data_IF_454344916115
#
_entry.id   IF_454344916115
#
_cell.length_a   1.000
_cell.length_b   1.000
_cell.length_c   1.000
_cell.angle_alpha   90.00
_cell.angle_beta   90.00
_cell.angle_gamma   90.00
#
_symmetry.space_group_name_H-M   'P 1'
#
loop_
_entity.id
_entity.type
_entity.pdbx_description
1 polymer ?
#
# COMPACT_ATOMS: atom_id res chain seq x y z
N UNK A 1 -21.88 11.51 8.94
CA UNK A 1 -20.98 10.46 9.31
C UNK A 1 -21.68 9.33 9.98
N UNK A 2 -21.39 8.05 9.50
CA UNK A 2 -21.60 7.17 10.17
C UNK A 2 -21.02 6.59 12.04
N UNK A 3 -20.18 7.13 11.85
CA UNK A 3 -19.24 7.05 13.19
C UNK A 3 -20.23 6.35 14.61
N UNK A 4 -21.75 7.73 14.23
CA UNK A 4 -22.38 7.39 15.65
C UNK A 4 -22.40 6.13 15.59
N UNK A 5 -23.00 5.33 14.38
CA UNK A 5 -23.46 3.63 14.39
C UNK A 5 -22.47 3.06 14.84
N UNK A 6 -21.05 3.35 14.44
CA UNK A 6 -19.68 2.51 15.24
C UNK A 6 -19.50 2.45 16.66
N UNK A 7 -20.11 3.91 17.17
CA UNK A 7 -19.82 3.80 18.68
C UNK A 7 -21.02 3.15 19.59
N UNK A 8 -21.98 3.19 18.92
CA UNK A 8 -22.92 2.27 19.01
C UNK A 8 -22.62 0.58 19.54
N UNK A 9 -21.84 0.30 18.48
CA UNK A 9 -21.37 -1.02 18.53
C UNK A 9 -19.91 -1.83 18.52
N UNK A 10 -19.39 -1.12 19.51
CA UNK A 10 -18.22 -1.14 20.09
C UNK A 10 -17.76 -0.53 21.27
N UNK A 11 -16.68 -1.43 21.96
CA UNK A 11 -16.60 -0.55 23.33
C UNK A 11 -15.60 0.79 23.17
N UNK A 12 -15.59 1.60 23.92
CA UNK A 12 -14.96 3.24 24.41
C UNK A 12 -13.77 2.98 23.60
N UNK A 13 -12.76 2.20 24.35
CA UNK A 13 -11.17 1.89 23.93
C UNK A 13 -11.40 1.62 22.60
N UNK A 14 -12.09 0.74 21.96
CA UNK A 14 -11.93 0.40 20.31
C UNK A 14 -12.61 1.61 19.36
N UNK A 15 -13.65 2.58 20.15
CA UNK A 15 -13.90 3.48 19.46
C UNK A 15 -12.87 4.78 19.72
N UNK A 16 -12.70 5.08 20.57
CA UNK A 16 -11.46 6.07 20.47
C UNK A 16 -10.03 5.98 19.35
N UNK A 17 -9.57 4.41 19.42
CA UNK A 17 -8.91 3.30 18.17
C UNK A 17 -9.14 4.30 16.86
N UNK A 18 -10.55 3.72 16.55
CA UNK A 18 -10.80 3.71 15.75
C UNK A 18 -10.87 5.30 15.24
N UNK A 19 -11.86 6.58 15.94
CA UNK A 19 -11.00 7.97 15.71
C UNK A 19 -10.15 7.73 15.60
N UNK A 20 -9.43 7.93 16.75
CA UNK A 20 -8.15 8.27 15.89
C UNK A 20 -7.24 7.83 14.73
N UNK A 21 -7.62 6.75 14.32
CA UNK A 21 -6.97 6.34 12.84
C UNK A 21 -8.27 7.02 11.50
N UNK A 22 -9.17 7.43 11.88
CA UNK A 22 -10.01 8.39 10.85
C UNK A 22 -9.51 9.72 10.98
N UNK A 23 -8.93 9.88 11.99
CA UNK A 23 -8.40 11.68 12.03
C UNK A 23 -7.03 11.70 10.93
N UNK A 24 -6.60 11.07 11.20
CA UNK A 24 -5.40 10.91 10.36
C UNK A 24 -5.67 10.57 9.19
N UNK A 25 -6.72 9.84 8.68
CA UNK A 25 -7.11 9.74 7.31
C UNK A 25 -6.87 10.40 6.36
N UNK A 26 -6.13 10.52 4.94
CA UNK A 26 -6.00 11.47 3.85
C UNK A 26 -5.27 12.74 4.74
N UNK A 27 -4.63 12.74 6.03
CA UNK A 27 -3.68 14.16 6.43
C UNK A 27 -2.74 13.88 5.53
N UNK A 28 -2.26 15.46 4.96
CA UNK A 28 -1.59 15.99 4.31
C UNK A 28 0.25 15.64 5.18
N UNK A 29 0.66 14.48 4.87
CA UNK A 29 1.82 13.94 5.94
C UNK A 29 3.14 14.09 4.86
N UNK A 30 3.19 14.76 3.39
CA UNK A 30 4.21 15.09 2.94
C UNK A 30 4.87 16.63 3.55
N UNK A 31 6.27 16.74 3.55
CA UNK A 31 6.74 17.45 4.25
C UNK A 31 6.64 18.62 3.05
N UNK A 32 6.97 20.01 3.78
CA UNK A 32 7.01 21.12 3.39
C UNK A 32 7.87 21.65 1.61
N UNK A 33 8.67 21.21 2.17
CA UNK A 33 9.88 21.20 1.02
C UNK A 33 9.33 20.63 -0.54
N UNK A 34 8.56 19.31 -0.22
CA UNK A 34 8.18 18.10 -1.40
C UNK A 34 7.15 19.15 -1.96
N UNK A 35 5.98 19.46 -0.16
CA UNK A 35 4.91 19.94 -0.85
C UNK A 35 5.19 21.63 -1.83
N UNK A 36 5.98 22.09 -1.40
CA UNK A 36 6.27 23.57 -2.35
C UNK A 36 6.88 23.06 -3.73
N UNK A 37 7.67 22.05 -3.92
CA UNK A 37 8.29 21.79 -5.31
C UNK A 37 7.10 20.93 -6.37
N UNK A 38 6.08 20.41 -5.51
CA UNK A 38 5.06 19.92 -6.13
C UNK A 38 3.51 20.72 -7.10
N UNK A 39 3.88 22.03 -5.88
CA UNK A 39 3.34 23.38 -6.40
C UNK A 39 3.88 24.22 -7.24
N UNK A 40 5.04 24.48 -7.63
CA UNK A 40 6.44 24.65 -8.40
C UNK A 40 5.61 24.52 -9.78
N UNK A 41 5.87 22.63 -9.66
CA UNK A 41 5.63 22.00 -10.71
C UNK A 41 4.18 21.99 -11.47
N UNK A 42 2.97 22.08 -10.89
CA UNK A 42 1.65 22.14 -11.09
C UNK A 42 1.75 23.27 -11.32
N UNK A 43 2.04 24.21 -11.00
CA UNK A 43 1.46 25.75 -12.11
C UNK A 43 2.55 26.24 -13.04
N UNK A 44 3.26 25.24 -13.10
CA UNK A 44 4.10 25.54 -14.96
C UNK A 44 3.30 24.94 -16.07
N UNK A 45 3.90 25.76 -17.16
CA UNK A 45 2.68 25.56 -18.48
C UNK A 45 3.37 24.46 -19.21
N UNK A 46 3.19 23.50 -19.38
CA UNK A 46 3.25 21.88 -20.43
C UNK A 46 3.87 22.33 -21.02
N UNK A 47 4.35 23.11 -21.47
CA UNK A 47 5.96 22.97 -22.42
C UNK A 47 6.72 22.85 -21.63
N UNK A 48 7.02 23.39 -20.26
CA UNK A 48 8.20 23.58 -19.73
C UNK A 48 8.21 22.46 -18.82
N UNK A 49 6.92 21.76 -18.44
CA UNK A 49 6.39 21.05 -17.27
C UNK A 49 7.40 19.73 -16.97
N UNK A 50 8.05 19.32 -18.05
CA UNK A 50 9.02 18.37 -17.74
C UNK A 50 10.69 18.31 -17.64
N UNK A 51 10.66 19.96 -17.56
CA UNK A 51 11.84 20.36 -17.03
C UNK A 51 11.56 20.86 -15.76
N UNK A 52 10.67 21.21 -15.74
CA UNK A 52 10.54 21.65 -14.51
C UNK A 52 10.46 20.49 -13.32
N UNK A 53 9.71 19.52 -13.98
CA UNK A 53 10.45 18.06 -12.87
C UNK A 53 11.70 17.97 -12.67
N UNK A 54 12.16 17.94 -13.29
CA UNK A 54 13.75 17.50 -13.42
C UNK A 54 14.01 18.50 -12.65
N UNK A 55 14.19 19.90 -12.68
CA UNK A 55 14.81 20.77 -11.77
C UNK A 55 14.48 20.90 -10.71
N UNK A 56 12.91 20.87 -9.83
CA UNK A 56 12.41 20.39 -8.62
C UNK A 56 13.00 19.01 -8.31
N UNK A 57 12.92 18.15 -8.68
CA UNK A 57 13.17 16.86 -8.22
C UNK A 57 14.79 16.67 -8.23
N UNK A 58 15.49 17.20 -8.96
CA UNK A 58 17.27 17.02 -8.78
C UNK A 58 18.22 16.67 -7.31
N UNK A 59 18.24 15.60 -7.84
CA UNK A 59 18.89 15.06 -6.26
C UNK A 59 20.31 14.94 -6.58
N UNK A 60 21.34 15.05 -5.56
CA UNK A 60 22.78 14.96 -5.52
C UNK A 60 23.36 13.88 -5.47
N UNK A 61 24.20 13.20 -6.77
CA UNK A 61 24.24 11.58 -7.23
C UNK A 61 25.88 11.58 -6.19
N UNK A 62 25.97 12.21 -4.88
CA UNK A 62 27.01 11.66 -4.43
C UNK A 62 26.74 11.95 -2.52
N UNK A 63 25.36 11.67 -2.07
CA UNK A 63 24.80 12.08 -0.86
C UNK A 63 24.09 10.37 -0.56
N UNK A 64 24.42 9.56 0.41
CA UNK A 64 23.81 8.44 1.28
C UNK A 64 22.31 9.06 0.82
N UNK A 65 21.82 8.45 0.01
CA UNK A 65 20.32 8.55 -0.24
C UNK A 65 19.37 8.80 0.63
N UNK A 66 19.31 10.10 0.98
CA UNK A 66 18.49 10.55 2.10
C UNK A 66 16.79 9.72 2.12
N UNK A 67 15.85 9.60 2.78
CA UNK A 67 14.34 9.47 2.42
C UNK A 67 13.70 10.14 1.25
N UNK A 68 14.04 11.27 2.08
CA UNK A 68 13.58 12.69 0.79
C UNK A 68 13.99 12.56 -0.65
N UNK A 69 15.32 12.50 -0.55
CA UNK A 69 15.79 12.16 -2.18
C UNK A 69 15.69 10.74 -2.56
N UNK A 70 15.14 9.77 -1.93
CA UNK A 70 14.26 8.92 -2.53
C UNK A 70 13.16 9.00 -2.90
N UNK A 71 12.23 10.25 -2.07
CA UNK A 71 10.98 9.99 -2.24
C UNK A 71 10.79 10.98 -3.55
N UNK A 72 11.71 12.09 -3.53
CA UNK A 72 12.23 12.80 -5.05
C UNK A 72 11.78 11.95 -6.23
N UNK A 73 13.15 11.56 -6.08
CA UNK A 73 13.24 10.18 -7.36
C UNK A 73 12.17 9.40 -7.38
N UNK A 74 10.93 9.29 -6.67
CA UNK A 74 9.79 8.79 -6.72
C UNK A 74 8.77 9.66 -7.61
N UNK A 75 9.08 10.99 -7.21
CA UNK A 75 8.12 12.00 -7.78
C UNK A 75 8.48 11.86 -9.10
N UNK A 76 9.25 12.33 -9.44
CA UNK A 76 10.38 12.54 -10.53
C UNK A 76 9.78 11.58 -12.06
N UNK A 77 9.66 9.81 -11.57
CA UNK A 77 9.78 9.13 -12.50
C UNK A 77 8.57 8.84 -12.64
N UNK A 78 7.78 9.01 -11.81
CA UNK A 78 5.84 9.03 -11.86
C UNK A 78 5.40 10.05 -12.78
N UNK A 79 6.19 11.36 -12.48
CA UNK A 79 5.55 12.63 -13.04
C UNK A 79 5.31 12.17 -14.56
N UNK A 80 7.35 12.18 -15.09
CA UNK A 80 7.75 12.08 -16.01
C UNK A 80 6.62 11.30 -16.95
N UNK A 81 6.59 9.65 -16.56
CA UNK A 81 6.17 8.57 -17.05
C UNK A 81 4.52 9.14 -17.36
N UNK A 82 3.65 10.17 -16.92
CA UNK A 82 2.46 10.25 -17.13
C UNK A 82 2.44 11.67 -17.80
N UNK A 83 3.47 12.75 -17.88
CA UNK A 83 4.06 13.02 -19.16
C UNK A 83 4.28 12.83 -19.91
N UNK A 84 4.96 11.48 -20.53
CA UNK A 84 5.14 10.95 -22.02
C UNK A 84 4.14 10.24 -22.36
N UNK A 85 3.17 9.67 -21.19
CA UNK A 85 1.69 8.84 -21.58
C UNK A 85 1.00 10.15 -22.60
N UNK A 86 0.97 11.62 -22.26
CA UNK A 86 0.06 12.29 -22.67
C UNK A 86 0.70 13.51 -23.60
N UNK A 87 2.36 12.87 -24.06
CA UNK A 87 2.75 14.09 -24.91
C UNK A 87 2.08 14.09 -26.34
N UNK A 88 1.79 12.65 -27.30
CA UNK A 88 1.68 12.94 -28.05
C UNK A 88 -0.02 12.37 -28.58
N UNK A 89 -0.59 12.29 -27.56
CA UNK A 89 -2.20 11.61 -27.46
C UNK A 89 -2.94 13.36 -28.11
N UNK A 90 -3.82 12.99 -28.82
CA UNK A 90 -4.73 14.27 -29.37
C UNK A 90 -6.04 13.14 -29.25
N UNK A 91 -6.81 13.49 -28.20
CA UNK A 91 -6.76 14.34 -27.46
C UNK A 91 -5.42 13.89 -26.39
N UNK A 92 -5.40 14.91 -25.30
CA UNK A 92 -4.48 14.50 -24.03
C UNK A 92 -5.22 13.73 -22.76
N UNK A 93 -5.93 12.32 -23.07
CA UNK A 93 -7.01 11.78 -22.28
C UNK A 93 -6.20 10.62 -22.47
N UNK A 94 -6.14 9.64 -21.64
CA UNK A 94 -5.85 7.83 -21.20
C UNK A 94 -7.43 7.38 -21.75
N UNK A 95 -7.64 6.34 -22.31
CA UNK A 95 -8.63 5.97 -21.88
C UNK A 95 -10.02 5.25 -21.32
N UNK A 96 -10.56 5.48 -20.82
CA UNK A 96 -11.56 5.04 -19.83
C UNK A 96 -12.03 3.44 -19.87
N UNK A 97 -12.56 3.46 -21.15
CA UNK A 97 -12.88 1.87 -21.03
C UNK A 97 -11.46 0.73 -21.25
N UNK A 98 -10.98 0.70 -20.36
CA UNK A 98 -9.63 0.04 -20.25
C UNK A 98 -10.45 -1.22 -19.51
N UNK A 99 -9.41 -2.34 -20.11
CA UNK A 99 -9.93 -3.72 -19.10
C UNK A 99 -8.87 -3.70 -18.12
N UNK A 100 -9.43 -4.55 -16.85
CA UNK A 100 -9.05 -4.20 -15.80
C UNK A 100 -6.79 -4.52 -15.59
N UNK A 101 -6.94 -5.33 -16.67
CA UNK A 101 -5.64 -5.72 -17.04
C UNK A 101 -4.88 -4.79 -17.49
N UNK A 102 -5.21 -3.82 -18.74
CA UNK A 102 -4.70 -2.86 -19.09
C UNK A 102 -4.34 -1.52 -18.12
N UNK A 103 -5.96 -1.62 -17.52
CA UNK A 103 -5.37 -0.35 -16.45
C UNK A 103 -4.08 -1.04 -15.23
N UNK A 104 -3.91 -1.99 -14.89
CA UNK A 104 -2.44 -2.40 -14.17
C UNK A 104 -1.84 -2.15 -14.64
N UNK A 105 -1.47 -2.12 -16.11
CA UNK A 105 -0.33 -2.04 -17.09
C UNK A 105 0.11 -0.65 -17.23
N UNK A 106 -0.68 -0.06 -17.92
CA UNK A 106 -0.77 1.42 -18.64
C UNK A 106 -0.48 2.32 -17.32
N UNK A 107 -1.70 2.11 -16.23
CA UNK A 107 -1.85 3.06 -15.39
C UNK A 107 -1.31 3.22 -13.54
N UNK A 108 -1.61 1.70 -13.44
CA UNK A 108 -0.92 1.55 -11.82
C UNK A 108 0.67 0.80 -11.90
N UNK A 109 1.59 0.15 -12.59
CA UNK A 109 2.49 -0.13 -13.07
C UNK A 109 3.43 0.83 -13.13
N UNK A 110 3.53 1.94 -13.54
CA UNK A 110 4.83 3.32 -13.77
C UNK A 110 4.50 3.42 -12.02
N UNK A 111 3.15 3.56 -11.75
CA UNK A 111 3.33 4.45 -9.72
C UNK A 111 4.34 3.46 -9.14
N UNK A 112 3.56 2.10 -9.17
CA UNK A 112 4.17 1.53 -8.04
C UNK A 112 5.69 1.10 -8.44
N UNK A 113 6.05 0.97 -9.62
CA UNK A 113 7.41 0.43 -10.12
C UNK A 113 8.40 1.62 -10.12
N UNK A 114 7.84 3.03 -10.16
CA UNK A 114 8.59 4.39 -9.68
C UNK A 114 9.03 3.95 -8.16
N UNK A 115 7.91 3.98 -7.55
CA UNK A 115 7.94 3.59 -5.93
C UNK A 115 8.82 2.41 -5.49
N UNK A 116 8.74 1.43 -6.17
CA UNK A 116 9.87 0.55 -5.99
C UNK A 116 11.07 0.74 -6.27
N UNK A 117 11.56 1.37 -6.94
CA UNK A 117 12.82 1.46 -7.33
C UNK A 117 13.67 2.77 -6.45
N UNK A 118 12.62 3.64 -6.07
CA UNK A 118 13.04 4.73 -4.79
C UNK A 118 13.51 3.40 -3.56
N UNK A 119 12.57 2.75 -3.36
CA UNK A 119 12.67 1.68 -2.10
C UNK A 119 13.11 0.59 -2.23
N UNK A 120 14.15 -0.09 -2.65
CA UNK A 120 14.38 -1.53 -2.98
C UNK A 120 13.99 -2.25 -1.92
N UNK A 121 14.06 -2.05 -0.41
CA UNK A 121 13.39 -3.05 0.25
C UNK A 121 12.35 -3.65 -0.41
N UNK A 122 11.43 -3.40 -1.24
CA UNK A 122 10.53 -3.99 -1.47
C UNK A 122 10.41 -4.72 -2.83
N UNK A 123 9.85 -5.96 -3.29
CA UNK A 123 9.61 -6.09 -4.21
C UNK A 123 8.07 -6.28 -4.47
N UNK A 124 7.68 -6.40 -5.53
CA UNK A 124 6.43 -6.94 -6.20
C UNK A 124 6.52 -8.09 -7.55
N UNK A 125 5.69 -8.66 -6.63
CA UNK A 125 4.73 -9.72 -7.81
C UNK A 125 3.49 -9.53 -8.42
N UNK A 126 3.88 -9.39 -10.02
CA UNK A 126 2.75 -8.90 -11.08
C UNK A 126 1.60 -9.67 -11.33
N UNK A 127 0.50 -9.76 -11.46
CA UNK A 127 -0.86 -10.56 -12.13
C UNK A 127 -0.50 -11.68 -11.79
N UNK A 128 -2.43 -12.09 -10.96
CA UNK A 128 -2.81 -13.31 -10.65
C UNK A 128 -2.42 -14.13 -9.89
N UNK A 129 -1.04 -13.58 -8.39
CA UNK A 129 -0.12 -14.12 -7.86
C UNK A 129 -0.58 -15.01 -6.83
N UNK A 130 -0.11 -16.24 -6.53
CA UNK A 130 -0.43 -17.13 -5.53
C UNK A 130 -0.44 -16.94 -4.45
N UNK A 131 -1.19 -16.98 -3.45
CA UNK A 131 -1.31 -15.81 -1.92
C UNK A 131 -0.31 -17.00 -0.89
N UNK A 132 0.63 -16.93 -0.25
CA UNK A 132 1.37 -18.49 0.49
C UNK A 132 0.80 -18.27 1.54
N UNK A 133 0.36 -17.08 2.12
CA UNK A 133 -0.16 -17.07 3.45
C UNK A 133 -2.34 -17.97 4.29
N UNK A 134 -2.67 -17.68 2.73
CA UNK A 134 -3.79 -18.51 2.73
C UNK A 134 -3.10 -20.40 2.80
N UNK A 135 -1.97 -20.71 1.98
CA UNK A 135 -1.86 -21.61 2.37
C UNK A 135 -1.13 -22.52 3.71
N UNK A 136 -0.68 -21.21 4.18
CA UNK A 136 0.12 -21.74 5.42
C UNK A 136 -0.42 -21.55 6.38
N UNK A 137 -1.98 -21.19 6.04
CA UNK A 137 -2.65 -20.63 7.52
C UNK A 137 -3.95 -22.12 7.41
N UNK A 138 -3.91 -22.19 6.27
CA UNK A 138 -4.53 -23.88 5.81
C UNK A 138 -4.10 -24.84 6.73
N UNK A 139 -2.88 -25.20 6.13
CA UNK A 139 -1.94 -25.69 6.93
C UNK A 139 -1.99 -25.63 8.22
N UNK A 140 -1.71 -24.74 8.89
CA UNK A 140 -1.51 -24.06 10.36
C UNK A 140 -3.00 -24.75 11.20
N UNK A 141 -3.91 -23.89 10.79
CA UNK A 141 -5.64 -24.22 11.67
C UNK A 141 -6.36 -25.45 11.36
N UNK A 142 -5.50 -26.31 10.11
CA UNK A 142 -6.58 -27.72 9.76
C UNK A 142 -7.90 -26.79 8.96
N UNK A 143 -8.05 -25.93 8.13
CA UNK A 143 -9.11 -25.20 7.30
C UNK A 143 -9.06 -25.35 6.27
N UNK A 144 -9.77 -25.17 5.18
CA UNK A 144 -9.83 -25.90 4.12
C UNK A 144 -10.35 -24.09 3.70
N UNK A 145 -9.63 -23.37 3.15
CA UNK A 145 -10.09 -22.17 2.26
C UNK A 145 -9.09 -22.28 1.40
N UNK A 146 -9.95 -21.82 -0.01
CA UNK A 146 -9.68 -22.57 -1.31
C UNK A 146 -8.74 -21.23 -1.30
N UNK A 147 -7.76 -21.52 -2.28
CA UNK A 147 -6.03 -21.04 -2.39
C UNK A 147 -7.03 -19.39 -3.85
N UNK A 148 -6.60 -18.35 -3.01
CA UNK A 148 -6.32 -17.29 -3.70
C UNK A 148 -5.48 -16.78 -4.41
N UNK A 149 -5.47 -15.59 -5.73
CA UNK A 149 -4.23 -15.08 -6.56
C UNK A 149 -4.65 -13.82 -6.40
N UNK A 150 -3.56 -12.78 -6.13
CA UNK A 150 -3.69 -11.28 -5.96
C UNK A 150 -3.83 -11.01 -7.33
N UNK A 151 -4.33 -10.09 -7.75
CA UNK A 151 -3.74 -9.05 -8.81
C UNK A 151 -1.81 -8.74 -8.53
N UNK A 152 -1.93 -8.14 -7.53
CA UNK A 152 -0.83 -7.41 -7.22
C UNK A 152 -0.19 -8.26 -6.22
N UNK A 153 1.54 -8.30 -5.56
CA UNK A 153 1.71 -8.43 -4.23
C UNK A 153 2.73 -7.72 -3.80
N UNK A 154 3.07 -7.35 -2.90
CA UNK A 154 4.23 -6.48 -2.32
C UNK A 154 4.97 -7.33 -0.89
N UNK A 155 5.94 -7.99 -1.60
CA UNK A 155 6.70 -8.70 -1.01
C UNK A 155 8.06 -7.41 -0.39
N UNK A 156 7.85 -7.95 0.90
CA UNK A 156 9.45 -7.42 2.11
C UNK A 156 11.06 -8.23 1.17
N UNK A 157 11.66 -7.62 1.00
CA UNK A 157 12.89 -8.22 0.55
C UNK A 157 13.86 -9.20 1.75
N UNK A 158 14.20 -8.92 2.94
CA UNK A 158 14.80 -8.73 3.70
C UNK A 158 14.18 -10.45 4.35
N UNK A 159 13.07 -10.80 4.65
CA UNK A 159 12.63 -11.99 4.86
C UNK A 159 11.20 -12.90 3.71
N UNK A 160 11.18 -12.07 2.85
CA UNK A 160 10.11 -12.68 1.81
C UNK A 160 8.70 -12.44 2.70
N UNK A 161 8.10 -11.65 3.54
CA UNK A 161 6.59 -11.37 3.91
C UNK A 161 5.92 -10.37 3.11
N UNK A 162 4.89 -11.16 2.88
CA UNK A 162 3.52 -10.98 2.40
C UNK A 162 3.62 -9.42 3.29
N UNK A 163 3.53 -8.26 2.46
CA UNK A 163 3.34 -6.78 3.51
C UNK A 163 2.80 -5.73 2.99
N UNK A 164 1.61 -6.29 1.96
CA UNK A 164 0.89 -5.49 0.84
C UNK A 164 0.14 -6.32 -0.15
N UNK A 165 -1.57 -6.43 -0.11
CA UNK A 165 -1.89 -6.99 -1.26
C UNK A 165 -2.64 -6.40 -2.20
N UNK A 166 -2.69 -6.09 -3.46
CA UNK A 166 -3.44 -5.49 -4.54
C UNK A 166 -4.79 -5.84 -5.30
N UNK A 167 -5.40 -6.13 -5.28
CA UNK A 167 -6.92 -6.46 -6.26
C UNK A 167 -7.55 -5.14 -6.51
N UNK A 168 -7.64 -4.93 -8.24
CA UNK A 168 -8.67 -4.07 -9.48
C UNK A 168 -9.52 -4.59 -9.26
N UNK A 169 -10.79 -4.35 -8.59
CA UNK A 169 -11.80 -4.39 -8.99
C UNK A 169 -13.19 -3.89 -10.02
N UNK A 170 -13.29 -5.29 -11.22
CA UNK A 170 -13.65 -5.01 -12.79
C UNK A 170 -13.15 -3.86 -13.42
N UNK A 171 -13.25 -4.11 -14.46
CA UNK A 171 -12.89 -3.05 -15.38
C UNK A 171 -12.97 -1.44 -14.80
N UNK A 172 -12.24 -0.45 -15.59
CA UNK A 172 -12.32 0.75 -15.07
C UNK A 172 -13.72 1.77 -14.85
N UNK A 173 -14.11 1.53 -16.29
CA UNK A 173 -15.57 1.99 -16.29
C UNK A 173 -16.76 0.96 -15.69
N UNK A 174 -17.49 1.28 -15.34
CA UNK A 174 -18.99 0.99 -14.33
C UNK A 174 -18.16 -0.79 -13.80
N UNK A 175 -17.83 -0.79 -12.92
CA UNK A 175 -17.30 -1.80 -12.00
C UNK A 175 -18.68 -2.09 -10.97
N UNK A 176 -19.00 -3.62 -11.76
CA UNK A 176 -20.19 -4.31 -10.52
C UNK A 176 -19.84 -4.35 -9.15
N UNK A 177 -20.70 -4.14 -8.49
CA UNK A 177 -21.32 -4.57 -7.32
C UNK A 177 -21.23 -5.87 -6.76
N UNK A 178 -20.87 -6.55 -7.35
CA UNK A 178 -20.84 -8.18 -7.39
C UNK A 178 -19.17 -8.34 -7.11
N UNK A 179 -18.49 -7.98 -8.22
CA UNK A 179 -16.78 -7.63 -8.27
C UNK A 179 -16.22 -7.00 -7.29
N UNK A 180 -16.99 -5.62 -6.97
CA UNK A 180 -16.08 -4.94 -5.72
C UNK A 180 -16.03 -5.70 -4.13
N UNK A 181 -17.54 -6.33 -4.19
CA UNK A 181 -18.06 -6.73 -2.90
C UNK A 181 -17.03 -8.22 -3.22
N UNK A 182 -17.22 -9.33 -3.73
CA UNK A 182 -15.65 -10.01 -4.05
C UNK A 182 -14.57 -10.03 -3.83
N UNK A 183 -13.75 -8.90 -4.22
CA UNK A 183 -12.75 -8.74 -4.25
C UNK A 183 -12.38 -8.48 -2.59
N UNK A 184 -13.22 -7.01 -2.12
CA UNK A 184 -12.94 -6.93 -0.85
C UNK A 184 -13.01 -7.71 0.20
N UNK A 185 -13.85 -8.92 0.34
CA UNK A 185 -14.25 -10.39 0.77
C UNK A 185 -12.67 -11.14 0.85
N UNK A 186 -12.01 -11.17 -0.24
CA UNK A 186 -10.97 -11.65 -0.76
C UNK A 186 -9.64 -11.26 0.13
N UNK A 187 -9.08 -9.71 -0.44
CA UNK A 187 -8.24 -8.92 0.44
C UNK A 187 -8.50 -9.20 1.99
N UNK A 188 -9.52 -9.33 2.26
CA UNK A 188 -9.84 -8.89 3.60
C UNK A 188 -9.43 -10.79 4.32
N UNK A 189 -9.79 -11.75 3.53
CA UNK A 189 -9.10 -13.20 3.96
C UNK A 189 -7.72 -13.50 3.72
N UNK A 190 -7.19 -12.74 2.85
CA UNK A 190 -5.87 -12.85 2.49
C UNK A 190 -4.88 -12.11 3.79
N UNK A 191 -5.13 -11.19 4.29
CA UNK A 191 -4.48 -10.38 5.40
C UNK A 191 -5.41 -10.98 6.60
N UNK A 192 -6.19 -11.38 6.94
CA UNK A 192 -6.34 -12.16 8.01
C UNK A 192 -5.54 -13.58 7.95
N UNK A 193 -5.54 -14.13 6.98
CA UNK A 193 -4.96 -15.18 6.48
C UNK A 193 -3.29 -15.28 7.47
N UNK A 194 -2.67 -13.79 6.84
CA UNK A 194 -1.20 -13.50 6.63
C UNK A 194 -1.06 -12.77 8.35
N UNK A 195 -2.41 -12.39 8.71
CA UNK A 195 -1.75 -11.75 10.21
C UNK A 195 -1.94 -12.98 11.31
N UNK A 196 -2.51 -14.06 10.85
CA UNK A 196 -2.29 -15.27 11.82
C UNK A 196 -1.08 -15.94 11.16
N UNK A 197 -0.90 -16.02 10.06
CA UNK A 197 0.53 -16.65 10.00
C UNK A 197 1.66 -16.09 10.91
N UNK A 198 1.93 -14.56 10.92
CA UNK A 198 2.83 -13.63 11.01
C UNK A 198 3.22 -14.15 12.85
N UNK A 199 1.39 -14.41 13.32
CA UNK A 199 1.44 -14.10 15.02
C UNK A 199 1.65 -15.67 15.57
N UNK A 200 1.45 -16.89 14.78
CA UNK A 200 1.94 -18.19 15.18
C UNK A 200 3.36 -18.21 14.77
N UNK A 201 3.70 -17.94 13.68
CA UNK A 201 5.38 -18.21 13.82
C UNK A 201 5.96 -17.28 15.17
N UNK A 202 5.31 -16.50 15.71
CA UNK A 202 6.13 -15.77 16.60
C UNK A 202 4.95 -15.80 18.04
N UNK A 203 4.68 -16.69 18.38
CA UNK A 203 3.70 -17.36 19.41
C UNK A 203 3.94 -16.62 21.50
N UNK A 204 5.57 -16.75 21.37
CA UNK A 204 6.28 -16.12 22.34
C UNK A 204 6.17 -14.38 22.78
N UNK A 205 5.61 -13.81 21.73
CA UNK A 205 5.39 -12.46 21.27
C UNK A 205 4.07 -12.27 22.49
N UNK A 206 4.38 -11.05 23.15
CA UNK A 206 3.10 -10.24 24.36
C UNK A 206 2.17 -9.91 23.50
N UNK A 207 0.82 -9.86 23.82
CA UNK A 207 0.03 -9.84 22.68
C UNK A 207 -0.51 -8.62 22.75
N UNK A 208 -0.06 -8.00 23.54
CA UNK A 208 -0.16 -6.18 23.67
C UNK A 208 1.04 -5.78 22.44
N UNK A 209 2.03 -6.34 21.89
CA UNK A 209 2.99 -6.22 20.75
C UNK A 209 2.11 -6.61 19.79
N UNK A 210 1.85 -7.87 19.80
CA UNK A 210 0.92 -8.65 18.80
C UNK A 210 0.01 -8.24 18.11
N UNK A 211 -0.80 -7.23 18.81
CA UNK A 211 -2.04 -6.60 18.49
C UNK A 211 -1.86 -4.92 17.53
N UNK A 212 -0.27 -4.81 17.59
CA UNK A 212 0.17 -3.57 16.69
C UNK A 212 0.56 -4.18 15.67
N UNK A 213 0.88 -5.55 15.11
CA UNK A 213 0.93 -6.26 13.62
C UNK A 213 -0.07 -5.14 13.10
N UNK A 214 -0.10 -4.83 11.52
CA UNK A 214 -1.12 -4.51 10.72
C UNK A 214 -0.79 -5.03 9.18
N UNK A 215 -1.68 -5.56 8.86
CA UNK A 215 -1.44 -5.84 7.75
C UNK A 215 -1.98 -4.47 6.65
N UNK A 216 -1.65 -4.20 5.43
CA UNK A 216 -2.14 -3.44 4.21
C UNK A 216 -2.86 -4.00 2.99
N UNK A 217 -4.01 -3.49 2.34
CA UNK A 217 -4.62 -3.68 1.27
C UNK A 217 -4.86 -3.03 0.40
N UNK A 218 -4.68 -2.71 -0.83
CA UNK A 218 -4.82 -1.85 -1.73
C UNK A 218 -6.44 -2.14 -2.44
N UNK A 219 -7.58 -2.02 -2.51
CA UNK A 219 -8.93 -1.72 -3.39
C UNK A 219 -8.55 -0.86 -4.69
N UNK A 220 -8.69 -0.70 -5.90
CA UNK A 220 -8.54 -0.05 -6.88
C UNK A 220 -10.51 -0.18 -7.85
N UNK A 221 -10.65 0.42 -7.20
CA UNK A 221 -12.13 0.59 -7.57
C UNK A 221 -12.21 1.49 -8.59
N UNK A 222 -12.76 1.48 -10.12
CA UNK A 222 -12.32 2.39 -11.13
C UNK A 222 -11.46 3.60 -11.02
N UNK A 223 -11.06 4.43 -10.92
CA UNK A 223 -9.85 5.45 -10.93
C UNK A 223 -9.54 6.19 -9.48
N UNK A 224 -10.04 5.15 -8.35
CA UNK A 224 -9.90 5.12 -6.66
C UNK A 224 -9.07 4.12 -6.14
N UNK A 225 -8.00 4.47 -5.61
CA UNK A 225 -7.14 3.53 -4.95
C UNK A 225 -8.01 3.44 -3.37
N UNK A 226 -7.94 2.49 -2.54
CA UNK A 226 -8.38 2.45 -1.44
C UNK A 226 -7.69 1.69 -0.42
N UNK A 227 -6.38 2.44 0.74
CA UNK A 227 -5.77 1.56 1.45
C UNK A 227 -6.59 1.33 2.41
N UNK A 228 -6.36 0.02 2.50
CA UNK A 228 -7.35 -0.35 4.15
C UNK A 228 -5.73 -1.10 4.77
N UNK A 229 -6.01 -0.92 6.42
CA UNK A 229 -5.27 -1.15 7.46
C UNK A 229 -6.00 -2.72 7.81
N UNK A 230 -5.50 -3.68 8.18
CA UNK A 230 -6.32 -4.50 9.07
C UNK A 230 -5.45 -4.89 10.47
N UNK A 231 -5.72 -5.30 11.55
CA UNK A 231 -5.29 -5.67 12.91
C UNK A 231 -5.98 -6.19 13.83
N UNK A 232 -5.56 -7.49 14.71
CA UNK A 232 -5.93 -8.10 15.95
C UNK A 232 -6.44 -6.50 16.86
N UNK A 233 -7.85 -7.11 17.44
CA UNK A 233 -8.43 -6.47 18.42
C UNK A 233 -8.48 -7.25 19.73
N UNK A 234 -8.99 -8.15 19.10
CA UNK A 234 -8.90 -9.43 20.44
C UNK A 234 -8.84 -10.78 20.18
N UNK A 235 -8.65 -11.68 20.72
CA UNK A 235 -9.19 -12.79 20.21
C UNK A 235 -10.65 -13.15 19.33
N UNK A 236 -9.65 -14.20 18.25
CA UNK A 236 -10.66 -14.10 16.66
C UNK A 236 -11.30 -12.48 16.09
N UNK A 237 -11.19 -11.46 17.02
CA UNK A 237 -11.73 -10.33 16.25
C UNK A 237 -11.09 -9.19 15.48
N UNK A 238 -10.91 -8.93 14.38
CA UNK A 238 -9.95 -8.22 13.50
C UNK A 238 -10.83 -6.87 13.55
N UNK A 239 -9.98 -5.48 13.21
CA UNK A 239 -10.37 -4.33 12.86
C UNK A 239 -10.16 -3.96 11.05
N UNK A 240 -10.77 -3.81 10.16
CA UNK A 240 -10.25 -3.47 9.00
C UNK A 240 -10.83 -1.49 8.76
N UNK A 241 -9.64 -0.92 8.67
CA UNK A 241 -10.23 0.51 8.74
C UNK A 241 -9.76 0.88 6.83
N UNK A 242 -10.08 1.82 6.37
CA UNK A 242 -9.86 2.40 5.08
C UNK A 242 -8.93 3.86 5.67
N UNK A 243 -7.53 3.74 5.73
CA UNK A 243 -6.45 4.76 6.47
C UNK A 243 -6.52 5.85 4.87
N UNK A 244 -6.31 5.80 3.53
CA UNK A 244 -6.48 6.55 2.93
C UNK A 244 -6.77 6.33 1.71
N UNK A 245 -7.40 7.28 0.89
CA UNK A 245 -7.71 7.43 -0.42
C UNK A 245 -6.73 8.24 -1.41
N UNK A 246 -6.62 7.73 -2.94
CA UNK A 246 -6.59 9.03 -4.18
C UNK A 246 -7.05 8.46 -4.92
N UNK A 247 -6.98 9.41 -6.36
CA UNK A 247 -7.83 9.52 -7.67
C UNK A 247 -6.42 9.15 -8.66
N UNK A 248 -6.52 8.25 -9.74
CA UNK A 248 -5.53 8.09 -10.74
C UNK A 248 -6.16 9.09 -11.61
N UNK A 249 -5.39 10.62 -12.34
CA UNK A 249 -5.47 11.52 -13.29
C UNK A 249 -5.44 10.44 -14.30
N UNK A 250 -6.66 10.88 -15.16
CA UNK A 250 -6.40 10.03 -16.87
C UNK A 250 -6.55 11.36 -17.74
N UNK A 251 -6.46 12.56 -16.91
CA UNK A 251 -6.79 14.20 -17.53
C UNK A 251 -5.00 14.37 -17.31
N UNK A 252 -4.62 15.18 -18.56
CA UNK A 252 -3.38 16.19 -17.87
C UNK A 252 -3.73 17.32 -16.85
N UNK A 253 -4.72 18.08 -17.65
CA UNK A 253 -5.06 19.01 -16.31
C UNK A 253 -5.67 18.63 -14.89
N UNK A 254 -5.47 17.30 -14.60
CA UNK A 254 -5.61 17.17 -13.31
C UNK A 254 -4.28 16.06 -12.69
N UNK A 255 -3.36 17.09 -13.47
CA UNK A 255 -1.95 16.45 -12.55
C UNK A 255 -2.20 16.35 -11.26
N UNK A 256 -2.50 17.93 -11.01
CA UNK A 256 -2.38 18.26 -9.18
C UNK A 256 -2.80 16.72 -8.79
N UNK A 257 -3.67 16.42 -8.89
CA UNK A 257 -4.05 14.49 -7.79
C UNK A 257 -2.74 14.00 -7.52
N UNK A 258 -1.88 13.97 -8.35
CA UNK A 258 -0.64 13.51 -7.97
C UNK A 258 -0.24 14.11 -6.61
N UNK A 259 -0.74 14.93 -5.86
CA UNK A 259 -0.29 15.12 -4.68
C UNK A 259 -0.73 14.31 -3.33
N UNK A 260 -1.93 13.95 -3.79
CA UNK A 260 -3.16 12.97 -3.42
C UNK A 260 -2.54 11.61 -3.22
N UNK A 261 -1.76 11.11 -4.70
CA UNK A 261 -1.03 10.50 -4.36
C UNK A 261 0.53 10.05 -4.06
N UNK A 262 1.35 10.93 -4.39
CA UNK A 262 2.06 11.03 -3.33
C UNK A 262 1.71 10.87 -1.44
N UNK A 263 1.23 11.66 -1.18
CA UNK A 263 0.68 11.79 -0.04
C UNK A 263 0.78 9.85 0.47
N UNK A 264 -0.39 9.52 -0.53
CA UNK A 264 -0.40 8.27 -0.31
C UNK A 264 0.31 7.32 -0.16
N UNK A 265 1.12 7.18 -1.03
CA UNK A 265 2.66 6.22 -0.98
C UNK A 265 3.44 6.50 0.01
N UNK A 266 3.38 7.79 0.86
CA UNK A 266 4.47 8.68 1.77
C UNK A 266 3.93 7.45 3.34
N UNK A 267 1.96 7.42 3.34
CA UNK A 267 1.43 7.01 4.35
C UNK A 267 2.10 5.21 4.20
N UNK A 268 2.45 5.35 2.75
CA UNK A 268 2.70 3.35 3.18
C UNK A 268 3.48 3.12 2.95
N UNK A 269 4.88 4.19 2.75
CA UNK A 269 6.15 4.15 3.32
C UNK A 269 6.55 4.24 4.89
N UNK A 270 6.16 5.24 5.53
CA UNK A 270 5.86 5.32 6.66
C UNK A 270 5.44 4.00 7.75
N UNK A 271 4.01 3.08 7.42
CA UNK A 271 4.05 2.34 7.77
C UNK A 271 4.78 0.78 7.37
N UNK A 272 5.55 1.03 6.40
CA UNK A 272 6.08 0.08 6.11
C UNK A 272 7.13 -0.05 6.90
N UNK A 273 7.80 0.82 7.28
CA UNK A 273 8.91 1.48 8.29
C UNK A 273 8.47 1.21 10.00
N UNK A 274 7.52 1.52 10.35
CA UNK A 274 7.05 1.08 11.62
C UNK A 274 7.08 -0.48 11.69
N UNK A 275 6.19 -1.06 10.78
CA UNK A 275 5.77 -2.68 10.47
C UNK A 275 7.04 -3.26 10.41
N UNK A 276 8.56 -2.95 10.08
CA UNK A 276 9.51 -3.53 9.88
C UNK A 276 10.32 -3.57 11.66
N UNK A 277 10.48 -2.60 12.22
CA UNK A 277 11.03 -2.24 13.40
C UNK A 277 9.79 -2.73 14.27
N UNK A 278 8.49 -2.82 14.09
CA UNK A 278 8.04 -3.59 15.35
C UNK A 278 8.30 -5.17 14.95
N UNK A 279 8.73 -5.97 13.50
CA UNK A 279 8.58 -7.01 13.42
C UNK A 279 10.24 -7.68 14.19
N UNK A 280 10.94 -6.73 14.00
CA UNK A 280 12.68 -7.07 14.51
C UNK A 280 12.13 -6.98 15.74
N UNK A 281 11.13 -6.30 16.87
CA UNK A 281 11.42 -6.58 18.40
C UNK A 281 9.99 -7.58 18.57
N UNK A 282 9.77 -8.05 17.35
CA UNK A 282 8.68 -9.61 17.59
C UNK A 282 9.79 -10.42 17.86
N UNK A 283 11.01 -10.13 16.72
CA UNK A 283 11.98 -11.51 16.68
C UNK A 283 13.12 -11.68 17.61
N UNK A 284 13.20 -10.46 18.41
CA UNK A 284 14.05 -10.47 19.56
C UNK A 284 13.35 -11.29 20.91
N UNK A 285 11.92 -11.73 20.41
CA UNK A 285 11.52 -12.40 21.68
C UNK A 285 11.36 -14.00 21.75
N UNK A 286 11.93 -14.51 20.17
CA UNK A 286 11.96 -15.66 19.76
C UNK A 286 13.27 -16.35 20.52
N UNK A 287 13.29 -17.40 21.01
CA UNK A 287 14.51 -18.37 21.70
C UNK A 287 15.31 -18.35 20.51
N UNK A 288 16.19 -17.74 20.71
CA UNK A 288 17.93 -18.17 20.30
C UNK A 288 17.63 -20.04 20.40
N UNK A 289 17.68 -21.03 19.66
CA UNK A 289 17.89 -21.94 19.37
C UNK A 289 19.32 -22.14 19.37
N UNK A 290 19.92 -22.61 21.32
CA UNK A 290 21.86 -22.81 21.06
C UNK A 290 21.65 -24.13 20.56
N UNK A 291 22.15 -24.19 19.24
CA UNK A 291 22.17 -25.50 18.63
C UNK A 291 24.07 -25.89 19.78
N UNK A 292 23.34 -26.34 21.03
CA UNK A 292 24.37 -26.85 21.56
C UNK A 292 24.34 -28.43 21.61
N UNK A 293 25.09 -28.84 20.10
CA UNK A 293 25.09 -30.28 19.50
C UNK A 293 26.21 -30.21 19.88
N UNK A 294 26.62 -30.27 20.94
CA UNK A 294 28.13 -31.00 21.83
C UNK A 294 27.99 -31.86 22.81
N UNK A 295 26.88 -33.08 22.56
CA UNK A 295 27.03 -34.10 23.08
C UNK A 295 25.84 -35.10 23.15
N UNK A 296 26.58 -36.00 21.49
CA UNK A 296 26.16 -36.99 21.36
C UNK A 296 27.31 -37.98 21.06
#
# INVERSE_FOLDING_TARGET
>A
STLHLVRETVDESLFEKIEKLLRIRNKLILNKSITSKLEAIFQTDYVEISLKIITETEVEKNIKASEESQFLFFIQHTLLDFITMHEYKLPKVLAQDMSKRSYIVECLSPILRSFRNAFPEIRYEWIKKDVKSIRDACNMFAINIRIQKTDLLVLRLSDATEILHIEVSGPLYKPEKKHIVGDVKKLLIMAVCNLCRILVNNFDCPIEIAKKVRLYCIQAIGDKLILFVISLVDKKKYLAIELALCIIPFLLKTIECYTRIFNFFKIIRNEFIEQEKLLEKIYSFVPLINDNTSDL
#
